data_IF_459440161828
#
_entry.id   IF_459440161828
#
_cell.length_a   1.000
_cell.length_b   1.000
_cell.length_c   1.000
_cell.angle_alpha   90.00
_cell.angle_beta   90.00
_cell.angle_gamma   90.00
#
_symmetry.space_group_name_H-M   'P 1'
#
loop_
_entity.id
_entity.type
_entity.pdbx_description
1 polymer ?
#
# COMPACT_ATOMS: atom_id res chain seq x y z
N UNK A 1 -11.77 -31.03 -49.22
CA UNK A 1 -11.82 -29.40 -48.96
C UNK A 1 -11.47 -28.82 -47.91
N UNK A 2 -10.73 -29.10 -47.14
CA UNK A 2 -10.75 -29.06 -45.92
C UNK A 2 -10.72 -28.07 -45.04
N UNK A 3 -10.70 -27.08 -44.34
CA UNK A 3 -10.99 -25.66 -44.13
C UNK A 3 -10.34 -25.86 -42.51
N UNK A 4 -8.60 -25.17 -43.01
CA UNK A 4 -7.36 -25.31 -41.47
C UNK A 4 -8.07 -23.85 -40.79
N UNK A 5 -8.63 -24.01 -39.71
CA UNK A 5 -8.57 -22.72 -38.86
C UNK A 5 -7.63 -22.36 -38.30
N UNK A 6 -6.63 -21.70 -38.49
CA UNK A 6 -5.56 -21.07 -37.71
C UNK A 6 -5.69 -20.18 -37.08
N UNK A 7 -5.97 -20.61 -35.48
CA UNK A 7 -5.97 -19.63 -34.47
C UNK A 7 -4.94 -19.03 -34.21
N UNK A 8 -4.41 -17.63 -34.85
CA UNK A 8 -3.41 -17.00 -34.01
C UNK A 8 -3.74 -16.35 -33.01
N UNK A 9 -2.98 -17.12 -31.98
CA UNK A 9 -2.59 -16.43 -30.08
C UNK A 9 -1.72 -14.86 -30.27
N UNK A 10 -2.60 -14.36 -30.87
CA UNK A 10 -2.01 -12.53 -30.14
C UNK A 10 -1.27 -13.07 -28.95
N UNK A 11 0.21 -13.08 -29.14
CA UNK A 11 0.74 -12.80 -28.28
C UNK A 11 1.07 -11.68 -27.59
N UNK A 12 0.40 -11.45 -26.52
CA UNK A 12 0.90 -9.94 -25.72
C UNK A 12 1.79 -10.23 -25.18
N UNK A 13 2.86 -9.62 -25.30
CA UNK A 13 4.36 -9.27 -24.84
C UNK A 13 4.04 -8.09 -23.63
N UNK A 14 3.47 -8.78 -22.26
CA UNK A 14 3.83 -7.42 -21.54
C UNK A 14 5.17 -7.61 -21.16
N UNK A 15 5.08 -6.04 -21.16
CA UNK A 15 6.52 -5.55 -21.00
C UNK A 15 6.73 -5.60 -18.93
N UNK A 16 7.40 -6.28 -18.66
CA UNK A 16 7.98 -6.57 -16.95
C UNK A 16 8.07 -4.97 -16.87
N UNK A 17 6.77 -4.15 -15.83
CA UNK A 17 7.67 -3.17 -15.85
C UNK A 17 8.83 -2.97 -15.04
N UNK A 18 10.11 -2.30 -15.02
CA UNK A 18 11.30 -2.12 -13.80
C UNK A 18 10.69 -1.82 -12.90
N UNK A 19 9.24 -1.47 -12.37
CA UNK A 19 8.66 -0.92 -10.89
C UNK A 19 8.73 -2.16 -10.26
N UNK A 20 8.67 -3.55 -10.54
CA UNK A 20 8.40 -5.14 -9.99
C UNK A 20 9.14 -5.69 -9.72
N UNK A 21 10.35 -4.96 -9.48
CA UNK A 21 11.82 -5.26 -9.12
C UNK A 21 12.37 -6.62 -9.63
N UNK A 22 13.35 -7.54 -9.89
CA UNK A 22 13.56 -8.49 -10.14
C UNK A 22 13.20 -10.09 -9.42
N UNK A 23 12.51 -11.16 -10.17
CA UNK A 23 12.19 -12.08 -9.44
C UNK A 23 12.94 -12.73 -8.18
N UNK A 24 14.72 -12.41 -8.56
CA UNK A 24 15.80 -13.03 -7.68
C UNK A 24 15.27 -12.73 -6.12
N UNK A 25 15.02 -11.47 -5.85
CA UNK A 25 14.57 -10.75 -4.87
C UNK A 25 13.42 -11.29 -4.11
N UNK A 26 12.63 -12.25 -4.56
CA UNK A 26 11.42 -13.06 -4.03
C UNK A 26 11.92 -14.44 -3.77
N UNK A 27 13.11 -14.86 -4.54
CA UNK A 27 13.11 -16.15 -4.21
C UNK A 27 14.25 -16.50 -3.16
N UNK A 28 14.02 -16.15 -2.10
CA UNK A 28 14.55 -15.91 -0.72
C UNK A 28 14.15 -17.60 0.22
N UNK A 29 14.88 -17.73 1.29
CA UNK A 29 14.06 -18.05 2.39
C UNK A 29 12.84 -18.07 2.58
N UNK A 30 12.06 -18.68 3.77
CA UNK A 30 10.85 -17.85 4.02
C UNK A 30 10.74 -17.33 5.29
N UNK A 31 10.52 -16.34 5.34
CA UNK A 31 10.61 -14.99 6.30
C UNK A 31 9.33 -14.28 7.10
N UNK A 32 9.10 -14.49 7.98
CA UNK A 32 8.14 -13.31 8.98
C UNK A 32 8.42 -12.95 9.90
N UNK A 33 8.43 -11.60 10.24
CA UNK A 33 8.38 -10.84 11.34
C UNK A 33 7.15 -10.63 11.49
N UNK A 34 7.08 -9.88 12.86
CA UNK A 34 5.87 -9.22 13.00
C UNK A 34 6.49 -8.30 14.51
N UNK A 35 5.89 -7.29 14.52
CA UNK A 35 6.03 -6.03 15.50
C UNK A 35 4.60 -5.00 15.70
N UNK A 36 4.63 -4.37 16.70
CA UNK A 36 3.33 -3.99 16.94
C UNK A 36 4.03 -2.32 17.23
N UNK A 37 3.43 -1.88 15.81
CA UNK A 37 4.24 -0.08 15.93
C UNK A 37 3.18 0.45 16.23
N UNK A 38 1.83 0.46 16.08
CA UNK A 38 0.91 1.40 17.51
C UNK A 38 0.24 0.23 18.88
N UNK A 39 0.29 1.47 19.69
CA UNK A 39 -1.01 0.58 20.70
C UNK A 39 -2.58 1.45 20.51
N UNK A 40 -3.11 0.47 20.82
CA UNK A 40 -5.03 0.82 21.46
C UNK A 40 -5.44 1.06 19.97
N UNK A 41 -6.44 1.94 19.90
CA UNK A 41 -7.35 2.65 18.88
C UNK A 41 -7.70 0.89 17.55
N UNK A 42 -8.08 1.40 16.38
CA UNK A 42 -8.48 0.56 15.35
C UNK A 42 -8.25 1.21 13.99
N UNK A 43 -8.38 1.02 13.03
CA UNK A 43 -8.71 1.62 11.43
C UNK A 43 -7.50 1.93 10.96
N UNK A 44 -6.62 0.74 10.72
CA UNK A 44 -5.16 -0.02 10.16
C UNK A 44 -5.26 0.64 8.40
N UNK A 45 -4.55 1.61 8.23
CA UNK A 45 -4.06 0.99 6.45
C UNK A 45 -2.79 0.96 6.42
N UNK A 46 -1.99 0.61 4.60
CA UNK A 46 -0.42 0.92 4.85
C UNK A 46 -0.73 0.67 3.26
N UNK A 47 0.22 1.62 2.83
CA UNK A 47 0.90 1.50 1.23
C UNK A 47 2.39 2.25 1.21
N UNK A 48 2.89 1.98 -0.22
CA UNK A 48 3.90 2.00 -0.21
C UNK A 48 4.21 3.09 -0.98
N UNK A 49 4.80 4.49 -0.75
CA UNK A 49 5.15 5.43 -1.24
C UNK A 49 6.39 5.10 -2.51
N UNK A 50 5.88 6.41 -3.63
CA UNK A 50 7.02 6.04 -4.76
C UNK A 50 8.58 6.23 -4.77
N UNK A 51 8.92 6.42 -3.23
CA UNK A 51 10.48 6.49 -2.76
C UNK A 51 10.60 5.32 -2.25
N UNK A 52 9.83 4.26 -2.39
CA UNK A 52 9.51 2.63 -1.63
C UNK A 52 9.74 2.81 -0.04
N UNK A 53 9.31 3.84 0.45
CA UNK A 53 8.83 3.88 1.94
C UNK A 53 7.73 3.93 2.25
N UNK A 54 7.36 2.66 3.53
CA UNK A 54 6.23 2.23 3.82
C UNK A 54 5.48 3.28 4.42
N UNK A 55 4.28 3.32 4.32
CA UNK A 55 3.48 4.24 5.70
C UNK A 55 2.46 3.06 5.77
N UNK A 56 2.25 3.67 7.41
CA UNK A 56 1.03 2.80 8.34
C UNK A 56 0.55 3.84 9.20
N UNK A 57 -0.51 3.82 8.60
CA UNK A 57 -1.91 4.72 9.43
C UNK A 57 -2.69 4.04 10.49
N UNK A 58 -2.92 4.96 11.59
CA UNK A 58 -4.12 4.04 12.36
C UNK A 58 -4.43 5.36 13.43
N UNK A 59 -5.73 5.17 14.04
CA UNK A 59 -6.68 5.43 15.15
C UNK A 59 -7.93 6.00 14.33
N UNK A 60 -8.65 6.78 15.23
CA UNK A 60 -9.57 8.04 15.19
C UNK A 60 -9.56 9.06 15.96
N UNK A 61 -8.47 9.03 17.05
CA UNK A 61 -8.43 9.98 18.33
C UNK A 61 -6.86 10.26 17.91
N UNK A 62 -7.16 11.23 17.26
CA UNK A 62 -5.18 11.82 16.51
C UNK A 62 -5.29 10.84 15.67
N UNK A 63 -5.44 10.72 14.38
CA UNK A 63 -4.95 9.85 12.96
C UNK A 63 -4.11 9.70 12.72
N UNK A 64 -2.77 8.79 12.95
CA UNK A 64 -1.39 9.37 13.17
C UNK A 64 -0.80 8.25 12.15
N UNK A 65 0.51 8.57 11.78
CA UNK A 65 0.92 8.03 10.65
C UNK A 65 2.74 7.60 10.56
N UNK A 66 2.94 6.37 10.51
CA UNK A 66 4.54 5.90 10.98
C UNK A 66 4.85 5.81 9.31
N UNK A 67 6.35 6.09 8.93
CA UNK A 67 6.44 5.87 7.63
C UNK A 67 8.03 4.97 8.49
N UNK A 68 8.49 3.61 7.37
CA UNK A 68 9.91 2.83 7.05
C UNK A 68 10.17 3.19 5.94
N UNK A 69 11.61 3.26 6.20
CA UNK A 69 12.14 3.66 4.98
C UNK A 69 13.25 2.54 4.58
N UNK A 70 13.35 1.11 5.34
CA UNK A 70 14.13 0.25 5.65
C UNK A 70 12.91 -1.28 5.25
N UNK A 71 11.85 -0.80 4.92
CA UNK A 71 10.83 -2.02 4.28
C UNK A 71 10.34 -2.85 5.33
N UNK A 72 9.90 -1.72 6.82
CA UNK A 72 9.32 -1.90 7.81
C UNK A 72 10.38 -2.69 9.32
N UNK A 73 11.54 -2.63 8.49
CA UNK A 73 12.32 -3.41 9.79
C UNK A 73 12.46 -1.95 10.80
N UNK A 74 12.53 -0.65 10.48
CA UNK A 74 12.11 0.22 11.51
C UNK A 74 10.87 1.61 11.09
N UNK A 75 10.53 2.18 12.21
CA UNK A 75 9.89 3.10 12.03
C UNK A 75 10.05 4.48 12.72
N UNK A 76 9.49 5.59 11.83
CA UNK A 76 9.58 6.31 12.52
C UNK A 76 8.86 7.23 13.59
N UNK A 77 9.06 8.06 14.02
CA UNK A 77 7.91 8.51 15.22
C UNK A 77 6.84 9.11 14.96
N UNK A 78 5.84 8.35 15.05
CA UNK A 78 4.39 8.63 15.04
C UNK A 78 3.84 10.40 14.43
N UNK A 79 3.53 10.98 13.65
CA UNK A 79 2.96 12.15 12.80
C UNK A 79 1.03 12.29 13.12
N UNK A 80 1.06 13.19 13.89
CA UNK A 80 -0.60 12.97 13.77
C UNK A 80 -0.98 14.11 12.41
N UNK A 81 -1.89 13.83 11.66
CA UNK A 81 -1.97 14.19 10.37
C UNK A 81 -3.39 14.54 10.48
N UNK A 82 -4.20 14.04 11.31
CA UNK A 82 -6.00 14.99 11.56
C UNK A 82 -6.03 14.55 13.24
N UNK A 83 -6.76 15.58 13.60
CA UNK A 83 -7.11 15.40 15.05
C UNK A 83 -8.09 14.46 15.77
N UNK A 84 -8.76 14.53 14.50
CA UNK A 84 -9.35 13.27 14.48
C UNK A 84 -10.59 12.71 13.35
N UNK A 85 -10.79 11.27 13.37
CA UNK A 85 -12.10 11.00 12.58
C UNK A 85 -12.06 9.40 11.90
N UNK A 86 -12.24 8.66 11.31
CA UNK A 86 -12.31 7.67 11.07
C UNK A 86 -11.36 7.20 9.82
N UNK A 87 -10.85 6.17 9.27
CA UNK A 87 -9.86 6.03 8.33
C UNK A 87 -10.74 4.51 7.94
N UNK A 88 -11.69 4.79 6.94
CA UNK A 88 -12.48 3.59 7.02
C UNK A 88 -11.84 2.58 5.41
N UNK A 89 -10.29 2.78 5.30
CA UNK A 89 -10.28 2.13 4.10
C UNK A 89 -9.32 2.55 3.14
N UNK A 90 -9.69 3.92 3.65
CA UNK A 90 -8.72 4.70 2.06
C UNK A 90 -7.18 5.30 2.73
N UNK A 91 -5.94 4.92 1.82
CA UNK A 91 -4.70 5.12 1.76
C UNK A 91 -4.40 4.96 0.14
N UNK A 92 -3.85 5.87 -0.66
CA UNK A 92 -3.82 5.33 -1.85
C UNK A 92 -2.32 6.43 -2.32
N UNK A 93 -1.58 6.19 -3.57
CA UNK A 93 -0.52 6.69 -3.68
C UNK A 93 -1.08 7.30 -5.57
N UNK A 94 -0.84 8.61 -5.91
CA UNK A 94 -0.96 9.00 -6.73
C UNK A 94 0.33 8.95 -7.90
N UNK A 95 0.53 7.53 -8.36
CA UNK A 95 1.75 7.63 -9.02
C UNK A 95 2.46 8.33 -10.10
N UNK A 96 1.73 9.21 -10.34
CA UNK A 96 2.23 10.42 -11.49
C UNK A 96 3.36 11.54 -10.81
N UNK A 97 2.10 11.82 -9.78
CA UNK A 97 3.12 13.05 -8.71
C UNK A 97 3.39 12.56 -7.49
N UNK A 98 3.54 11.34 -7.02
CA UNK A 98 3.84 11.12 -5.71
C UNK A 98 2.80 11.43 -4.26
N UNK A 99 2.08 12.12 -4.59
CA UNK A 99 1.16 12.27 -3.82
C UNK A 99 0.70 11.34 -2.77
N UNK A 100 0.85 11.18 -1.49
CA UNK A 100 -0.08 10.48 -0.36
C UNK A 100 -1.68 11.13 -0.25
N UNK A 101 -2.47 10.71 -0.73
CA UNK A 101 -4.17 10.50 -0.70
C UNK A 101 -4.53 9.46 0.34
N UNK A 102 -5.50 10.38 1.69
CA UNK A 102 -5.46 9.59 3.01
C UNK A 102 -6.89 9.99 2.95
N UNK A 103 -8.11 9.20 3.17
CA UNK A 103 -9.47 9.29 3.29
C UNK A 103 -10.36 9.74 4.95
N UNK A 104 -10.17 10.20 5.48
CA UNK A 104 -10.77 10.68 6.87
C UNK A 104 -12.21 11.38 6.84
N UNK A 105 -13.06 10.54 7.49
CA UNK A 105 -14.36 10.56 8.14
C UNK A 105 -14.88 10.96 9.10
N UNK A 106 -15.80 11.96 9.29
CA UNK A 106 -16.03 12.83 10.86
C UNK A 106 -16.69 11.84 11.58
N UNK A 107 -17.54 10.42 10.72
CA UNK A 107 -18.30 9.29 11.74
C UNK A 107 -18.33 8.43 10.77
N UNK A 108 -18.65 7.50 11.58
CA UNK A 108 -19.10 6.01 10.97
C UNK A 108 -19.93 5.14 11.72
N UNK A 109 -21.36 4.89 10.73
CA UNK A 109 -21.01 3.78 9.39
C UNK A 109 -20.47 5.30 8.11
N UNK A 110 -20.13 5.17 6.93
CA UNK A 110 -19.84 5.76 6.04
C UNK A 110 -20.89 7.13 5.70
N UNK A 111 -20.62 8.16 5.20
CA UNK A 111 -21.62 8.99 4.66
C UNK A 111 -22.69 8.53 3.63
N UNK A 112 -23.81 8.67 3.52
CA UNK A 112 -24.82 8.20 2.28
C UNK A 112 -24.20 8.78 1.26
#
# INVERSE_FOLDING_TARGET
>A
MGLVILMACLMVESKVSAADGVLDSFMGSPELDVQQIFQSQRFPNITVAMDGSVLASWGSKGVQVRRSVDGGESWSSPVVVQESGFQGGGITVDEKTGDVLMFVEDSHPPAP
#
